data_IF_532972057761
#
_entry.id   IF_532972057761
#
_cell.length_a   1.000
_cell.length_b   1.000
_cell.length_c   1.000
_cell.angle_alpha   90.00
_cell.angle_beta   90.00
_cell.angle_gamma   90.00
#
_symmetry.space_group_name_H-M   'P 1'
#
loop_
_entity.id
_entity.type
_entity.pdbx_description
1 polymer ?
#
# COMPACT_ATOMS: atom_id res chain seq x y z
N UNK A 1 6.13 -13.27 25.29
CA UNK A 1 5.15 -13.71 24.25
C UNK A 1 5.57 -12.23 23.43
N UNK A 2 6.32 -11.86 22.31
CA UNK A 2 6.56 -11.32 21.28
C UNK A 2 5.32 -10.64 20.83
N UNK A 3 5.05 -9.29 20.86
CA UNK A 3 4.15 -8.70 20.65
C UNK A 3 3.72 -8.69 18.87
N UNK A 4 3.14 -9.36 18.26
CA UNK A 4 3.26 -9.53 16.64
C UNK A 4 3.17 -7.40 16.66
N UNK A 5 4.31 -6.98 15.65
CA UNK A 5 3.77 -5.41 15.29
C UNK A 5 3.50 -5.38 13.80
N UNK A 6 2.12 -5.02 13.62
CA UNK A 6 1.85 -4.97 12.29
C UNK A 6 2.71 -4.15 11.56
N UNK A 7 2.87 -4.53 10.20
CA UNK A 7 3.45 -3.48 9.09
C UNK A 7 2.86 -3.11 8.05
N UNK A 8 2.78 -1.86 8.08
CA UNK A 8 2.10 -0.81 6.69
C UNK A 8 2.82 -0.98 5.62
N UNK A 9 2.64 -1.64 4.84
CA UNK A 9 3.13 -1.96 3.47
C UNK A 9 3.18 -0.64 2.48
N UNK A 10 2.00 -0.20 3.01
CA UNK A 10 1.47 1.39 2.19
C UNK A 10 1.42 2.32 3.34
N UNK A 11 1.56 3.46 2.85
CA UNK A 11 1.05 4.65 4.00
C UNK A 11 1.77 5.41 3.88
N UNK A 12 -0.08 5.97 2.68
CA UNK A 12 0.65 7.45 2.02
C UNK A 12 -0.27 8.84 3.28
N UNK A 13 0.06 9.79 3.84
CA UNK A 13 -0.76 10.64 3.84
C UNK A 13 -0.04 12.05 3.68
N UNK A 14 -0.79 12.86 3.72
CA UNK A 14 -0.25 14.48 3.63
C UNK A 14 -0.56 15.07 4.95
N UNK A 15 -0.28 14.49 6.03
CA UNK A 15 -0.47 15.00 7.66
C UNK A 15 -1.52 16.01 7.76
N UNK A 16 -2.61 15.73 7.61
CA UNK A 16 -4.19 16.68 7.48
C UNK A 16 -5.25 15.45 7.23
N UNK A 17 -5.94 15.84 6.20
CA UNK A 17 -7.05 14.92 5.79
C UNK A 17 -7.28 13.72 5.18
N UNK A 18 -6.18 13.79 4.42
CA UNK A 18 -5.93 12.36 3.50
C UNK A 18 -5.26 11.68 3.80
N UNK A 19 -5.55 10.10 3.58
CA UNK A 19 -4.78 9.49 4.17
C UNK A 19 -4.68 8.10 3.50
N UNK A 20 -4.11 7.02 2.96
CA UNK A 20 -4.35 5.83 2.63
C UNK A 20 -3.53 4.79 3.17
N UNK A 21 -3.65 3.81 3.95
CA UNK A 21 -3.13 2.85 5.17
C UNK A 21 -3.25 1.45 4.62
N UNK A 22 -2.34 0.36 4.04
CA UNK A 22 -2.36 -0.86 3.30
C UNK A 22 -1.87 -1.31 4.94
N UNK A 23 -2.45 -2.20 5.88
CA UNK A 23 -1.75 -2.26 6.92
C UNK A 23 -1.84 -4.10 7.12
N UNK A 24 -1.27 -4.60 7.08
CA UNK A 24 -1.00 -6.49 7.85
C UNK A 24 -2.03 -6.26 8.89
N UNK A 25 -2.89 -7.68 9.17
CA UNK A 25 -3.87 -7.32 10.52
C UNK A 25 -3.60 -8.41 11.69
N UNK A 26 -2.37 -9.45 10.72
CA UNK A 26 -2.11 -10.69 11.74
C UNK A 26 -0.48 -11.09 11.20
N UNK A 27 -0.15 -12.00 12.17
CA UNK A 27 0.85 -12.54 11.73
C UNK A 27 1.12 -13.43 10.68
N UNK A 28 2.05 -13.48 9.79
CA UNK A 28 2.11 -14.51 8.68
C UNK A 28 2.24 -15.81 9.41
N UNK A 29 1.41 -16.76 8.75
CA UNK A 29 1.56 -18.21 8.89
C UNK A 29 2.37 -18.92 7.75
N UNK A 30 3.82 -19.32 8.12
CA UNK A 30 4.79 -19.36 6.98
C UNK A 30 4.26 -20.44 5.87
N UNK A 31 3.01 -21.28 5.97
CA UNK A 31 2.29 -22.18 5.04
C UNK A 31 1.42 -21.03 4.23
N UNK A 32 1.59 -20.14 4.27
CA UNK A 32 0.55 -18.96 3.67
C UNK A 32 1.99 -18.40 2.50
N UNK A 33 0.32 -18.36 0.65
CA UNK A 33 1.54 -17.13 0.15
C UNK A 33 1.00 -15.93 0.33
N UNK A 34 0.04 -15.72 1.55
CA UNK A 34 -0.50 -14.18 1.66
C UNK A 34 -0.60 -13.59 2.90
N UNK A 35 -0.68 -12.51 3.36
CA UNK A 35 -0.62 -12.08 4.41
C UNK A 35 -2.28 -11.39 4.51
N UNK A 36 -2.54 -11.50 5.98
CA UNK A 36 -4.24 -10.79 5.82
C UNK A 36 -4.40 -9.43 6.17
N UNK A 37 -4.69 -8.61 5.46
CA UNK A 37 -4.53 -7.30 5.33
C UNK A 37 -5.67 -6.42 5.25
N UNK A 38 -5.57 -5.11 5.24
CA UNK A 38 -7.27 -3.89 5.49
C UNK A 38 -6.33 -3.24 4.58
N UNK A 39 -6.88 -2.42 3.69
CA UNK A 39 -6.84 -0.90 3.36
C UNK A 39 -7.43 -0.11 4.21
N UNK A 40 -6.96 0.97 4.38
CA UNK A 40 -7.89 2.29 5.05
C UNK A 40 -7.90 3.40 4.21
N UNK A 41 -8.75 3.90 4.03
CA UNK A 41 -8.80 5.12 3.49
C UNK A 41 -9.76 6.04 3.87
N UNK A 42 -8.77 7.26 4.38
CA UNK A 42 -9.66 8.44 5.23
C UNK A 42 -9.16 9.85 4.28
N UNK A 43 -10.61 10.40 4.19
CA UNK A 43 -11.04 12.05 3.19
C UNK A 43 -12.01 12.48 4.36
N UNK A 44 -11.77 13.61 4.16
CA UNK A 44 -13.17 14.39 4.94
C UNK A 44 -14.73 13.71 4.13
N UNK A 45 -14.36 13.30 2.97
CA UNK A 45 -15.99 12.57 2.27
C UNK A 45 -15.71 11.00 2.16
N UNK A 46 -14.66 10.41 2.87
CA UNK A 46 -15.02 8.94 2.97
C UNK A 46 -13.73 8.55 4.19
N UNK A 47 -14.65 7.43 4.57
CA UNK A 47 -13.81 6.51 6.06
C UNK A 47 -14.21 5.60 5.50
N UNK A 48 -13.29 4.96 4.86
CA UNK A 48 -13.23 3.63 4.32
C UNK A 48 -12.10 2.35 4.71
N UNK A 49 -12.73 1.01 5.21
CA UNK A 49 -12.28 0.29 5.62
C UNK A 49 -12.12 -1.30 4.87
N UNK A 50 -11.16 -1.79 3.97
CA UNK A 50 -11.33 -2.53 2.95
C UNK A 50 -10.56 -4.07 3.59
N UNK A 51 -11.16 -5.48 4.01
CA UNK A 51 -10.55 -6.43 4.34
C UNK A 51 -9.75 -6.76 2.83
N UNK A 52 -8.71 -7.08 2.44
CA UNK A 52 -7.90 -7.79 1.57
C UNK A 52 -6.71 -9.32 1.69
N UNK A 53 -5.99 -9.10 1.27
CA UNK A 53 -5.05 -10.30 1.32
C UNK A 53 -3.91 -9.59 0.98
N UNK A 54 -2.50 -9.53 1.20
CA UNK A 54 -1.37 -9.66 0.58
C UNK A 54 -0.94 -10.48 -0.28
N UNK A 55 -0.52 -10.73 -1.40
CA UNK A 55 0.16 -11.70 -1.35
C UNK A 55 1.85 -11.52 -1.62
N UNK A 56 2.44 -12.62 -1.41
CA UNK A 56 3.76 -12.43 -1.11
C UNK A 56 4.44 -11.88 -2.22
N UNK A 57 4.05 -12.82 -3.40
CA UNK A 57 4.41 -12.60 -4.89
C UNK A 57 4.39 -11.17 -5.52
N UNK A 58 3.37 -10.31 -5.17
CA UNK A 58 3.63 -9.07 -4.83
C UNK A 58 4.16 -8.47 -4.69
N UNK A 59 5.21 -8.80 -3.77
CA UNK A 59 6.12 -7.72 -3.27
C UNK A 59 6.89 -7.28 -4.26
N UNK A 60 7.11 -8.31 -4.86
CA UNK A 60 8.08 -7.67 -5.78
C UNK A 60 8.12 -6.78 -6.79
N UNK A 61 6.59 -7.05 -7.29
CA UNK A 61 5.86 -5.87 -7.87
C UNK A 61 5.79 -4.39 -7.37
N UNK A 62 5.27 -4.06 -6.08
CA UNK A 62 5.51 -3.28 -5.30
C UNK A 62 6.66 -2.50 -5.26
N UNK A 63 8.28 -3.36 -4.86
CA UNK A 63 9.04 -3.31 -5.71
C UNK A 63 9.65 -2.34 -6.93
N UNK A 64 9.08 -3.17 -7.79
CA UNK A 64 9.15 -2.29 -8.98
C UNK A 64 8.25 -0.89 -9.56
N UNK A 65 7.04 -1.26 -8.85
CA UNK A 65 5.96 0.17 -8.46
C UNK A 65 7.30 1.30 -7.84
N UNK A 66 7.70 0.64 -6.50
CA UNK A 66 8.10 2.03 -5.66
C UNK A 66 9.24 2.35 -6.81
N UNK A 67 10.23 1.76 -7.54
CA UNK A 67 11.31 2.37 -8.53
C UNK A 67 10.88 3.09 -9.85
N UNK A 68 9.49 2.74 -10.09
CA UNK A 68 8.91 3.20 -10.94
C UNK A 68 8.18 5.46 -10.48
N UNK A 69 7.89 4.87 -9.19
CA UNK A 69 7.59 5.86 -8.59
C UNK A 69 8.51 7.04 -8.67
N UNK A 70 9.78 6.56 -8.47
CA UNK A 70 10.91 7.38 -7.90
C UNK A 70 11.35 8.11 -9.16
N UNK A 71 11.42 7.06 -10.43
CA UNK A 71 11.19 8.25 -11.34
C UNK A 71 10.37 8.78 -12.20
N UNK A 72 9.29 9.19 -11.79
CA UNK A 72 8.17 10.06 -12.02
C UNK A 72 7.30 9.12 -12.90
N UNK A 73 7.46 7.92 -13.25
CA UNK A 73 6.24 6.97 -13.58
C UNK A 73 4.87 6.88 -13.15
N UNK A 74 4.00 6.57 -13.61
CA UNK A 74 2.80 5.92 -13.18
C UNK A 74 3.51 4.23 -12.64
N UNK A 75 2.42 3.75 -11.65
CA UNK A 75 2.34 2.41 -11.24
C UNK A 75 1.23 2.26 -10.92
N UNK A 76 0.90 0.90 -10.94
CA UNK A 76 -0.04 0.31 -10.22
C UNK A 76 0.30 -1.35 -9.44
N UNK A 77 -0.85 -1.36 -8.13
CA UNK A 77 -0.30 -2.31 -7.46
C UNK A 77 -1.50 -2.40 -6.40
N UNK A 78 -1.91 -4.33 -6.81
CA UNK A 78 -1.23 -5.24 -7.16
C UNK A 78 -2.09 -5.49 -9.01
N UNK A 79 -0.43 -5.24 -9.78
CA UNK A 79 -1.43 -5.60 -11.25
C UNK A 79 -2.46 -6.14 -11.74
N UNK A 80 -3.17 -5.72 -12.57
CA UNK A 80 -4.08 -6.76 -12.53
C UNK A 80 -5.19 -7.56 -11.94
N UNK A 81 -4.80 -7.39 -10.28
CA UNK A 81 -5.45 -8.13 -9.58
C UNK A 81 -6.63 -8.57 -10.05
N UNK A 82 -7.60 -9.34 -9.43
CA UNK A 82 -9.15 -9.55 -9.28
C UNK A 82 -9.82 -9.23 -8.11
N UNK A 83 -8.92 -8.34 -7.24
CA UNK A 83 -9.13 -7.87 -6.08
C UNK A 83 -9.03 -6.15 -6.03
N UNK A 84 -8.27 -5.78 -4.62
CA UNK A 84 -8.49 -4.64 -4.51
C UNK A 84 -6.91 -4.32 -5.45
N UNK A 85 -7.14 -3.33 -6.28
CA UNK A 85 -5.65 -2.98 -6.87
C UNK A 85 -5.70 -1.13 -6.59
N UNK A 86 -4.55 -0.55 -6.44
CA UNK A 86 -4.33 0.79 -6.52
C UNK A 86 -3.41 1.27 -7.83
N UNK A 87 -3.69 2.46 -8.03
CA UNK A 87 -3.10 3.53 -9.36
C UNK A 87 -2.44 4.72 -8.70
N UNK A 88 -1.25 4.49 -9.15
CA UNK A 88 -0.51 6.11 -8.35
C UNK A 88 0.40 6.78 -9.54
N UNK A 89 -0.20 8.15 -9.47
CA UNK A 89 0.58 8.98 -11.05
C UNK A 89 1.01 10.36 -10.20
N UNK A 90 2.27 10.06 -10.16
CA UNK A 90 3.13 11.35 -9.66
C UNK A 90 2.56 12.52 -11.00
N UNK A 91 2.87 13.37 -9.72
CA UNK A 91 2.58 14.72 -10.91
C UNK A 91 4.00 15.75 -10.96
N UNK A 92 4.01 16.54 -11.69
CA UNK A 92 5.78 17.51 -11.83
C UNK A 92 5.56 18.61 -10.41
N UNK A 93 4.32 18.24 -10.00
CA UNK A 93 4.14 19.71 -8.63
C UNK A 93 4.41 18.92 -7.67
N UNK A 94 4.58 17.78 -7.28
CA UNK A 94 4.94 16.72 -6.07
C UNK A 94 3.51 16.46 -5.42
N UNK A 95 2.28 16.46 -6.06
CA UNK A 95 0.84 15.97 -6.03
C UNK A 95 1.65 14.34 -6.82
N UNK A 96 0.73 13.40 -5.39
CA UNK A 96 0.06 11.98 -6.35
C UNK A 96 -1.17 12.14 -6.33
N UNK A 97 -1.87 11.66 -7.44
CA UNK A 97 -2.73 11.15 -7.19
C UNK A 97 -2.90 9.64 -7.04
N UNK A 98 -4.07 8.92 -6.48
CA UNK A 98 -3.94 7.82 -6.17
C UNK A 98 -5.46 7.07 -6.30
N UNK A 99 -5.96 5.76 -6.79
CA UNK A 99 -7.03 5.41 -7.34
C UNK A 99 -7.12 3.97 -6.67
N UNK A 100 -8.12 3.90 -5.75
CA UNK A 100 -8.34 2.66 -5.03
C UNK A 100 -9.57 1.78 -5.43
N UNK A 101 -9.10 1.02 -6.19
CA UNK A 101 -10.50 -0.28 -6.78
C UNK A 101 -10.74 -1.06 -6.24
N UNK A 102 -11.54 -1.58 -5.31
CA UNK A 102 -12.65 -2.82 -5.10
C UNK A 102 -13.30 -3.00 -6.40
N UNK A 103 -13.27 -4.06 -6.92
CA UNK A 103 -14.91 -3.90 -7.88
C UNK A 103 -15.88 -4.35 -7.20
N UNK A 104 -15.86 -5.40 -6.38
CA UNK A 104 -17.48 -5.20 -5.34
C UNK A 104 -17.52 -4.50 -4.34
N UNK A 105 -16.91 -3.79 -3.84
CA UNK A 105 -17.06 -2.49 -2.91
C UNK A 105 -16.96 -1.15 -2.81
N UNK A 106 -15.90 -1.00 -3.51
CA UNK A 106 -14.91 0.79 -3.51
C UNK A 106 -14.70 0.86 -4.78
N UNK A 107 -15.10 2.05 -5.47
CA UNK A 107 -13.82 2.63 -6.10
C UNK A 107 -13.91 4.50 -5.74
N UNK A 108 -12.52 4.90 -5.45
CA UNK A 108 -12.28 6.11 -5.02
C UNK A 108 -10.68 6.99 -5.57
N UNK A 109 -11.07 8.17 -6.23
CA UNK A 109 -10.10 8.50 -6.62
C UNK A 109 -9.66 9.74 -5.67
N UNK A 110 -8.28 9.99 -5.21
CA UNK A 110 -7.86 11.01 -3.98
C UNK A 110 -6.14 11.58 -4.43
N UNK A 111 -6.46 12.93 -3.87
CA UNK A 111 -4.82 13.28 -4.54
C UNK A 111 -4.19 13.82 -2.66
N UNK A 112 -3.38 13.69 -2.74
CA UNK A 112 -1.96 14.18 -1.45
C UNK A 112 -0.72 14.50 -1.71
N UNK A 113 -0.26 15.72 -1.49
CA UNK A 113 0.94 15.23 -1.12
C UNK A 113 2.08 15.16 -0.08
N UNK A 114 2.23 13.60 -0.33
CA UNK A 114 2.97 12.92 0.21
C UNK A 114 4.44 13.79 1.25
N UNK A 115 4.61 12.95 2.10
CA UNK A 115 6.41 13.49 3.09
C UNK A 115 7.32 13.42 1.75
N UNK A 116 8.33 13.98 2.03
CA UNK A 116 9.82 14.17 1.10
C UNK A 116 9.77 12.55 0.83
N UNK A 117 10.24 11.67 2.02
CA UNK A 117 10.56 10.61 1.97
C UNK A 117 9.70 9.61 2.01
N UNK A 118 8.71 9.54 1.49
CA UNK A 118 7.56 8.58 1.54
C UNK A 118 8.27 7.27 0.86
N UNK A 119 9.07 7.29 -0.64
CA UNK A 119 9.60 6.52 -1.37
C UNK A 119 10.31 5.51 -0.36
N UNK A 120 11.46 5.72 0.19
CA UNK A 120 11.81 5.26 1.30
C UNK A 120 11.20 5.23 2.45
N UNK A 121 10.24 5.27 2.85
CA UNK A 121 9.84 4.83 3.86
C UNK A 121 9.19 3.58 3.65
N UNK A 122 8.24 3.43 2.20
CA UNK A 122 7.99 2.28 1.53
C UNK A 122 8.72 1.12 1.17
N UNK A 123 10.12 1.64 0.90
CA UNK A 123 11.38 0.51 0.65
C UNK A 123 11.42 -0.29 2.11
N UNK A 124 11.62 0.78 2.84
CA UNK A 124 11.73 0.09 4.22
C UNK A 124 10.70 -0.56 4.88
N UNK A 125 9.65 -0.15 4.77
CA UNK A 125 7.95 -1.05 4.83
C UNK A 125 7.87 -2.54 4.07
N UNK A 126 8.26 -2.33 2.99
CA UNK A 126 8.27 -3.63 1.87
C UNK A 126 9.40 -4.99 2.79
N UNK A 127 10.55 -4.17 2.93
CA UNK A 127 11.28 -5.26 4.08
C UNK A 127 11.13 -5.68 5.19
N UNK A 128 10.25 -4.66 5.99
CA UNK A 128 10.10 -5.36 7.13
C UNK A 128 9.04 -6.03 6.95
N UNK A 129 8.47 -6.11 5.73
CA UNK A 129 7.11 -7.40 5.98
C UNK A 129 7.69 -8.39 4.84
N UNK A 130 8.56 -8.48 4.20
CA UNK A 130 9.74 -9.50 3.68
C UNK A 130 10.23 -10.34 4.86
N UNK A 131 11.06 -9.87 5.63
CA UNK A 131 11.66 -10.44 6.68
C UNK A 131 10.50 -10.97 7.94
N UNK A 132 9.36 -10.49 7.98
CA UNK A 132 8.31 -10.75 8.68
C UNK A 132 8.15 -11.95 8.43
N UNK A 133 7.49 -12.29 7.16
CA UNK A 133 7.07 -13.14 6.11
C UNK A 133 8.13 -14.33 6.23
N UNK A 134 9.69 -13.96 6.41
CA UNK A 134 10.56 -15.19 6.67
C UNK A 134 11.44 -15.11 4.86
N UNK A 135 10.86 -14.42 4.29
CA UNK A 135 11.67 -14.13 2.91
C UNK A 135 12.93 -13.05 3.25
N UNK A 136 14.09 -14.11 2.94
CA UNK A 136 15.71 -13.63 3.03
C UNK A 136 16.12 -12.65 1.93
#
# INVERSE_FOLDING_TARGET
MDEWVPVDLIHLSDGRNVSLVLRTIERHEARRAQVRAECLVTTDFVDARLQTNIWLDHLDEWEEALRGLSAGRDASWPHGSRGLELYFHPHETGWLSISVHDPDRLTVALGLEPTADWIDEHEANLQRLRHACGES
#
